data_IF_410003949405
#
_entry.id   IF_410003949405
#
_cell.length_a   1.000
_cell.length_b   1.000
_cell.length_c   1.000
_cell.angle_alpha   90.00
_cell.angle_beta   90.00
_cell.angle_gamma   90.00
#
_symmetry.space_group_name_H-M   'P 1'
#
loop_
_entity.id
_entity.type
_entity.pdbx_description
1 polymer ?
#
# COMPACT_ATOMS: atom_id res chain seq x y z
N UNK A 1 -9.37 5.54 17.16
CA UNK A 1 -9.41 4.58 16.42
C UNK A 1 -8.92 3.36 16.38
N UNK A 2 -9.07 2.17 15.98
CA UNK A 2 -7.55 1.23 15.63
C UNK A 2 -6.76 1.02 14.62
N UNK A 3 -5.51 0.88 14.83
CA UNK A 3 -4.42 0.19 14.13
C UNK A 3 -5.40 -0.72 13.18
N UNK A 4 -5.20 -0.88 11.60
CA UNK A 4 -5.69 -2.04 11.30
C UNK A 4 -4.98 -2.21 9.76
N UNK A 5 -4.92 -3.50 9.04
CA UNK A 5 -4.66 -4.16 8.07
C UNK A 5 -3.45 -3.92 7.89
N UNK A 6 -2.82 -4.68 8.56
CA UNK A 6 -1.15 -4.87 9.31
C UNK A 6 -0.69 -6.11 7.98
N UNK A 7 0.58 -5.91 7.40
CA UNK A 7 1.48 -6.13 7.12
C UNK A 7 3.00 -6.21 7.19
N UNK A 8 3.53 -7.22 7.28
CA UNK A 8 4.82 -7.21 8.11
C UNK A 8 5.87 -7.57 6.53
N UNK A 9 7.14 -7.68 6.59
CA UNK A 9 7.64 -8.19 5.71
C UNK A 9 9.69 -8.18 6.82
N UNK A 10 10.54 -8.94 6.33
CA UNK A 10 12.38 -8.79 6.32
C UNK A 10 12.31 -7.88 5.51
N UNK A 11 12.66 -6.85 5.88
CA UNK A 11 13.03 -5.70 4.76
C UNK A 11 14.45 -4.78 6.24
N UNK A 12 15.23 -5.27 6.20
CA UNK A 12 16.34 -4.49 6.89
C UNK A 12 16.12 -2.48 6.47
N UNK A 13 16.38 -1.99 7.45
CA UNK A 13 16.49 -0.59 7.59
C UNK A 13 17.87 -0.46 8.62
N UNK A 14 18.72 0.24 7.76
CA UNK A 14 20.30 0.29 8.35
C UNK A 14 20.07 1.03 9.28
N UNK A 15 19.24 2.19 9.31
CA UNK A 15 19.51 3.61 9.95
C UNK A 15 19.16 3.05 11.84
N UNK A 16 18.15 1.99 11.50
CA UNK A 16 17.48 1.11 12.71
C UNK A 16 17.76 -0.07 12.87
N UNK A 17 19.05 -0.53 12.10
CA UNK A 17 19.57 -1.61 13.08
C UNK A 17 18.64 -2.90 12.67
N UNK A 18 17.29 -2.62 12.10
CA UNK A 18 16.05 -3.56 11.93
C UNK A 18 16.39 -4.72 11.17
N UNK A 19 15.06 -5.69 11.55
CA UNK A 19 15.24 -6.54 10.41
C UNK A 19 14.08 -7.25 9.32
N UNK A 20 13.11 -6.68 10.30
CA UNK A 20 11.60 -6.73 9.81
C UNK A 20 11.24 -5.20 9.93
N UNK A 21 10.02 -4.86 9.25
CA UNK A 21 8.73 -3.75 8.98
C UNK A 21 7.39 -4.45 9.37
N UNK A 22 7.11 -3.31 9.57
CA UNK A 22 5.54 -3.63 9.49
C UNK A 22 4.56 -2.14 9.32
N UNK A 23 3.90 -2.28 7.94
CA UNK A 23 2.96 -1.50 7.57
C UNK A 23 1.87 -1.52 7.83
N UNK A 24 0.87 -0.66 8.30
CA UNK A 24 -0.40 -0.33 9.20
C UNK A 24 -1.28 0.44 8.82
N UNK A 25 -2.70 0.90 8.74
CA UNK A 25 -3.31 1.97 9.05
C UNK A 25 -3.49 2.31 9.96
N UNK A 26 -2.84 3.80 10.09
CA UNK A 26 -3.28 4.47 11.74
C UNK A 26 -4.24 5.62 11.58
N UNK A 27 -4.76 6.11 12.54
CA UNK A 27 -5.38 7.22 12.34
C UNK A 27 -4.81 8.40 13.09
N UNK A 28 -4.91 9.55 12.53
CA UNK A 28 -4.29 10.94 13.49
C UNK A 28 -5.57 11.62 13.90
N UNK A 29 -6.06 11.02 15.35
CA UNK A 29 -7.20 11.98 15.66
C UNK A 29 -7.85 13.31 15.96
N UNK A 30 -6.60 13.98 16.17
CA UNK A 30 -6.30 15.92 15.76
C UNK A 30 -6.51 16.36 14.53
N UNK A 31 -6.21 15.07 13.72
CA UNK A 31 -6.17 16.01 12.29
C UNK A 31 -7.53 15.11 11.16
N UNK A 32 -8.42 14.17 12.20
CA UNK A 32 -9.53 13.93 11.30
C UNK A 32 -8.81 12.51 9.95
N UNK A 33 -7.89 12.12 10.48
CA UNK A 33 -7.06 11.27 8.62
C UNK A 33 -6.53 9.87 9.43
N UNK A 34 -6.71 8.95 8.26
CA UNK A 34 -6.24 8.02 8.58
C UNK A 34 -5.15 7.26 7.15
N UNK A 35 -3.50 7.34 8.09
CA UNK A 35 -2.33 7.52 7.09
C UNK A 35 -2.06 6.09 7.25
N UNK A 36 -0.83 5.75 6.30
CA UNK A 36 -0.05 4.40 6.26
C UNK A 36 1.30 4.81 7.24
N UNK A 37 1.09 4.01 8.41
CA UNK A 37 2.74 4.27 9.37
C UNK A 37 3.57 3.01 8.60
N UNK A 38 4.25 2.81 9.46
CA UNK A 38 5.82 2.35 9.84
C UNK A 38 5.66 1.86 11.37
N UNK A 39 6.13 0.32 11.33
CA UNK A 39 6.98 0.12 12.81
C UNK A 39 8.29 -0.56 12.14
N UNK A 40 9.42 -0.56 12.83
CA UNK A 40 10.20 -1.60 12.79
C UNK A 40 10.58 -2.49 14.24
N UNK A 41 11.29 -3.33 14.05
CA UNK A 41 11.74 -4.46 14.86
C UNK A 41 12.81 -5.36 14.35
N UNK A 42 13.65 -5.65 15.38
CA UNK A 42 14.71 -6.99 15.18
C UNK A 42 14.18 -7.90 15.13
N UNK A 43 12.99 -8.20 16.21
CA UNK A 43 13.14 -9.63 16.37
C UNK A 43 11.50 -10.31 15.94
N UNK A 44 10.99 -8.90 15.65
CA UNK A 44 9.62 -9.32 14.88
C UNK A 44 8.50 -9.27 15.97
N UNK A 45 8.59 -9.08 17.57
CA UNK A 45 7.40 -9.08 18.68
C UNK A 45 7.94 -7.43 19.42
N UNK A 46 8.77 -6.63 19.58
CA UNK A 46 9.16 -6.03 19.70
C UNK A 46 9.27 -4.74 18.70
N UNK A 47 8.20 -3.75 18.77
CA UNK A 47 8.30 -2.67 17.46
C UNK A 47 8.20 -1.11 18.03
N UNK A 48 9.15 -0.73 17.30
CA UNK A 48 9.12 0.61 16.87
C UNK A 48 8.20 1.24 16.17
N UNK A 49 7.37 1.82 16.22
CA UNK A 49 6.60 2.82 15.21
C UNK A 49 7.18 4.28 15.23
N UNK A 50 7.35 4.53 13.85
CA UNK A 50 8.10 5.94 13.68
C UNK A 50 7.03 7.09 14.31
N UNK A 51 7.55 8.45 14.05
CA UNK A 51 6.91 9.34 14.75
C UNK A 51 5.88 10.47 14.16
N UNK A 52 6.46 10.03 12.19
CA UNK A 52 5.37 10.23 11.45
C UNK A 52 5.04 9.22 10.31
N UNK A 53 3.80 9.49 9.84
CA UNK A 53 3.29 8.53 9.14
C UNK A 53 4.05 8.08 8.05
N UNK A 54 3.99 7.05 7.29
CA UNK A 54 5.20 6.68 6.13
C UNK A 54 4.45 7.62 4.81
N UNK A 55 3.03 7.53 5.14
CA UNK A 55 2.49 8.14 3.93
C UNK A 55 0.77 8.81 4.72
N UNK A 56 0.79 9.69 4.04
CA UNK A 56 -0.58 10.55 4.02
C UNK A 56 -1.89 10.66 3.12
N UNK A 57 -3.05 10.77 3.39
CA UNK A 57 -3.40 11.23 2.26
C UNK A 57 -3.35 12.66 1.65
N UNK A 58 -3.58 12.60 0.39
CA UNK A 58 -3.43 14.34 -0.48
C UNK A 58 -4.24 14.85 -0.92
N UNK A 59 -4.46 16.18 -1.26
CA UNK A 59 -5.44 16.56 -2.13
C UNK A 59 -6.19 15.62 -3.27
N UNK A 60 -7.50 15.91 -3.35
CA UNK A 60 -7.99 14.92 -4.14
C UNK A 60 -8.46 13.16 -3.89
N UNK A 61 -7.54 12.91 -2.44
CA UNK A 61 -8.12 11.47 -2.09
C UNK A 61 -9.15 11.97 -0.94
N UNK A 62 -9.59 11.09 -0.25
CA UNK A 62 -10.63 10.59 0.81
C UNK A 62 -9.06 10.60 1.95
N UNK A 63 -9.73 11.42 3.48
CA UNK A 63 -9.04 11.47 4.91
C UNK A 63 -8.74 10.16 5.48
N UNK A 64 -9.02 8.93 4.75
CA UNK A 64 -9.10 7.67 4.61
C UNK A 64 -8.30 6.90 4.25
N UNK A 65 -7.05 6.57 4.15
CA UNK A 65 -6.53 5.46 3.05
C UNK A 65 -5.98 4.38 4.12
N UNK A 66 -5.86 3.25 4.01
CA UNK A 66 -6.08 2.03 4.17
C UNK A 66 -5.23 0.69 3.39
N UNK A 67 -5.12 -0.54 3.92
CA UNK A 67 -4.79 -2.10 3.37
C UNK A 67 -2.92 -1.47 2.73
N UNK A 68 -2.22 -0.96 3.39
CA UNK A 68 -1.26 -0.42 2.80
C UNK A 68 -0.16 -1.86 2.71
N UNK A 69 0.68 -2.22 1.39
CA UNK A 69 1.40 -3.19 0.93
C UNK A 69 3.16 -2.27 0.37
N UNK A 70 3.70 -3.35 0.62
CA UNK A 70 4.99 -3.10 0.00
C UNK A 70 5.43 -3.63 -1.16
N UNK A 71 5.48 -2.77 -2.31
CA UNK A 71 5.71 -3.34 -3.96
C UNK A 71 6.98 -2.80 -4.12
N UNK A 72 8.11 -4.02 -4.32
CA UNK A 72 9.19 -3.71 -4.50
C UNK A 72 9.56 -4.11 -5.90
N UNK A 73 10.12 -3.24 -6.54
CA UNK A 73 9.87 -3.15 -8.33
C UNK A 73 11.35 -2.68 -9.26
N UNK A 74 11.79 -3.26 -10.27
CA UNK A 74 13.03 -2.84 -10.36
C UNK A 74 14.05 -1.88 -10.12
N UNK A 75 14.35 -2.47 -8.70
CA UNK A 75 14.97 -2.04 -7.24
C UNK A 75 14.12 -0.37 -6.80
N UNK A 76 13.38 -0.59 -6.92
CA UNK A 76 12.35 0.56 -6.62
C UNK A 76 11.19 0.51 -5.52
N UNK A 77 10.97 1.07 -4.85
CA UNK A 77 10.21 0.81 -3.28
C UNK A 77 8.64 1.80 -3.88
N UNK A 78 7.45 0.87 -3.61
CA UNK A 78 6.27 1.49 -3.51
C UNK A 78 5.57 1.02 -2.66
N UNK A 79 4.91 2.14 -1.74
CA UNK A 79 3.38 2.33 -0.74
C UNK A 79 2.30 2.13 -1.83
N UNK A 80 1.79 0.77 -1.75
CA UNK A 80 0.64 0.94 -2.40
C UNK A 80 -0.98 0.51 -1.18
N UNK A 81 -1.91 1.55 -1.35
CA UNK A 81 -2.60 1.53 -0.58
C UNK A 81 -4.03 1.66 -1.48
N UNK A 82 -5.05 2.02 -0.39
CA UNK A 82 -6.36 1.65 -1.02
C UNK A 82 -7.08 3.41 -0.34
N UNK A 83 -7.39 4.13 -1.54
CA UNK A 83 -7.99 5.40 -1.12
C UNK A 83 -9.68 4.78 -1.27
N UNK A 84 -10.04 5.23 -0.02
CA UNK A 84 -11.44 5.46 0.31
C UNK A 84 -12.66 6.12 -0.30
N UNK A 85 -12.37 6.14 -1.72
CA UNK A 85 -13.39 6.82 -2.95
C UNK A 85 -14.87 5.98 -3.12
N UNK A 86 -15.15 4.76 -2.41
CA UNK A 86 -16.10 3.99 -2.23
C UNK A 86 -16.84 3.76 -0.83
N UNK A 87 -17.94 3.32 -0.25
CA UNK A 87 -18.01 3.03 0.67
C UNK A 87 -17.55 1.69 1.13
N UNK A 88 -16.52 1.65 2.20
CA UNK A 88 -15.62 0.49 2.24
C UNK A 88 -15.08 0.05 0.82
N UNK A 89 -14.28 0.62 0.07
CA UNK A 89 -13.76 0.63 -0.69
C UNK A 89 -13.02 1.16 -1.45
N UNK A 90 -12.38 1.22 -3.03
CA UNK A 90 -12.05 2.48 -3.64
C UNK A 90 -11.07 1.82 -4.62
N UNK A 91 -10.47 3.08 -5.79
CA UNK A 91 -9.22 2.77 -6.18
C UNK A 91 -7.95 2.32 -5.34
N UNK A 92 -7.12 1.33 -5.84
CA UNK A 92 -5.82 1.26 -5.27
C UNK A 92 -4.97 1.85 -6.22
N UNK A 93 -4.08 2.86 -5.22
CA UNK A 93 -2.67 3.77 -5.45
C UNK A 93 -1.36 3.47 -5.01
N UNK A 94 0.01 3.94 -5.38
CA UNK A 94 0.83 4.36 -5.15
C UNK A 94 1.74 5.11 -5.10
N UNK A 95 2.68 5.39 -3.99
CA UNK A 95 3.50 6.08 -3.96
C UNK A 95 5.12 5.72 -3.84
N UNK A 96 5.90 6.08 -4.85
CA UNK A 96 7.05 5.96 -4.50
C UNK A 96 7.93 6.17 -3.20
N UNK A 97 8.95 5.15 -2.42
CA UNK A 97 9.41 5.70 -1.47
C UNK A 97 10.70 5.26 -1.57
N UNK A 98 11.91 5.79 -1.03
CA UNK A 98 13.28 5.17 -1.16
C UNK A 98 13.69 4.30 -0.45
N UNK A 99 14.62 3.73 -0.11
CA UNK A 99 15.30 2.29 -0.12
C UNK A 99 15.20 2.56 1.63
N UNK A 100 15.19 3.32 2.21
CA UNK A 100 15.15 3.73 3.68
C UNK A 100 13.28 3.91 4.34
N UNK A 101 12.83 3.88 3.25
CA UNK A 101 11.45 3.95 3.60
C UNK A 101 11.34 5.50 4.36
N UNK A 102 11.82 6.66 4.06
CA UNK A 102 12.01 7.57 4.66
C UNK A 102 10.26 8.49 4.59
N UNK A 103 9.53 9.23 5.89
CA UNK A 103 8.30 9.36 5.51
C UNK A 103 8.27 9.93 4.22
N UNK A 104 7.27 10.22 3.41
CA UNK A 104 6.82 10.64 2.09
C UNK A 104 5.59 11.77 2.77
N UNK A 105 4.85 11.31 3.75
CA UNK A 105 3.58 11.92 4.52
C UNK A 105 2.31 12.29 3.37
N UNK A 106 2.31 13.77 3.24
CA UNK A 106 1.40 14.39 2.12
C UNK A 106 2.01 14.81 1.17
N UNK A 107 3.50 14.84 0.93
CA UNK A 107 4.42 14.76 -0.20
C UNK A 107 4.70 13.68 -0.98
N UNK A 108 5.29 13.33 -2.34
CA UNK A 108 5.60 12.50 -3.32
C UNK A 108 4.13 12.39 -4.58
N UNK A 109 4.43 12.27 -5.30
CA UNK A 109 3.57 12.02 -6.42
C UNK A 109 2.48 10.89 -6.02
N UNK A 110 1.28 10.78 -6.77
CA UNK A 110 0.23 9.73 -6.15
C UNK A 110 -0.06 9.28 -7.46
N UNK A 111 0.03 7.89 -7.96
CA UNK A 111 -1.16 7.54 -8.82
C UNK A 111 -1.72 6.30 -8.93
N UNK A 112 -2.34 5.96 -9.63
CA UNK A 112 -3.73 5.59 -9.66
C UNK A 112 -3.09 3.73 -10.24
N UNK A 113 -3.25 2.74 -8.81
CA UNK A 113 -2.33 1.52 -9.66
C UNK A 113 -3.76 0.42 -10.76
N UNK A 114 -4.97 1.08 -10.03
CA UNK A 114 -6.36 -0.13 -10.61
C UNK A 114 -7.37 0.44 -9.93
N UNK A 115 -7.81 0.81 -11.19
CA UNK A 115 -9.33 1.92 -10.84
C UNK A 115 -10.25 0.63 -11.07
N UNK A 116 -11.18 0.36 -10.09
CA UNK A 116 -12.52 -0.67 -9.87
C UNK A 116 -13.51 -0.48 -11.01
N UNK A 117 -14.50 -0.88 -12.24
CA UNK A 117 -15.79 -0.52 -12.85
C UNK A 117 -16.49 -0.33 -11.96
N UNK A 118 -17.46 0.65 -12.15
CA UNK A 118 -18.63 1.15 -11.36
C UNK A 118 -19.56 0.15 -11.30
N UNK A 119 -20.07 -0.77 -12.64
CA UNK A 119 -20.87 -1.59 -12.68
C UNK A 119 -20.96 -3.17 -11.67
N UNK A 120 -21.92 -3.57 -11.55
CA UNK A 120 -21.52 -4.99 -10.42
C UNK A 120 -21.07 -5.98 -11.59
N UNK A 121 -20.36 -6.78 -10.56
CA UNK A 121 -19.88 -7.23 -9.21
C UNK A 121 -19.13 -6.19 -8.18
N UNK A 122 -18.86 -5.44 -9.15
CA UNK A 122 -17.59 -5.00 -7.67
C UNK A 122 -17.97 -3.27 -7.32
N UNK A 123 -18.72 -2.53 -8.33
CA UNK A 123 -18.95 -1.17 -7.81
C UNK A 123 -18.26 -0.49 -7.05
N UNK A 124 -17.25 0.26 -7.96
CA UNK A 124 -16.03 1.03 -7.45
C UNK A 124 -15.53 0.76 -6.36
N UNK A 125 -15.33 -0.93 -5.97
CA UNK A 125 -14.35 -1.24 -4.91
C UNK A 125 -13.37 -2.33 -4.72
N UNK A 126 -12.15 -1.74 -5.08
CA UNK A 126 -11.13 -2.99 -4.91
C UNK A 126 -11.07 -2.50 -3.17
N UNK A 127 -10.01 -3.23 -2.48
CA UNK A 127 -9.59 -3.48 -1.04
C UNK A 127 -8.38 -3.73 -0.65
N UNK A 128 -7.01 -2.98 -0.84
CA UNK A 128 -5.41 -3.71 -0.22
C UNK A 128 -5.36 -4.07 -2.12
N UNK A 129 -3.90 -4.09 -2.05
CA UNK A 129 -3.41 -4.68 -2.85
C UNK A 129 -2.27 -5.83 -2.37
N UNK A 130 -2.27 -7.37 -2.68
CA UNK A 130 -0.88 -8.03 -2.23
C UNK A 130 0.26 -8.02 -3.47
N UNK A 131 1.34 -8.36 -3.38
CA UNK A 131 2.11 -8.88 -4.63
C UNK A 131 2.80 -9.49 -4.48
N UNK A 132 3.25 -11.06 -5.41
CA UNK A 132 4.06 -11.68 -4.85
C UNK A 132 4.40 -11.82 -6.98
N UNK A 133 5.87 -11.83 -6.81
CA UNK A 133 6.94 -12.13 -7.69
C UNK A 133 6.93 -13.54 -7.87
N UNK A 134 6.26 -14.17 -9.08
CA UNK A 134 7.11 -15.74 -9.25
C UNK A 134 7.75 -15.57 -10.97
N UNK A 135 9.11 -16.00 -10.75
CA UNK A 135 9.75 -16.11 -12.36
C UNK A 135 9.43 -14.38 -12.43
N UNK A 136 9.03 -14.59 -13.89
CA UNK A 136 8.97 -13.14 -14.53
C UNK A 136 7.71 -12.43 -14.49
N UNK A 137 6.76 -12.91 -13.11
CA UNK A 137 5.25 -12.64 -13.79
C UNK A 137 5.38 -12.19 -11.96
N UNK A 138 4.40 -10.59 -11.87
CA UNK A 138 4.16 -9.84 -10.89
C UNK A 138 2.40 -10.60 -10.83
N UNK A 139 1.83 -10.90 -10.10
CA UNK A 139 0.73 -11.16 -9.72
C UNK A 139 0.19 -10.08 -8.27
N UNK A 140 -0.96 -9.59 -8.69
CA UNK A 140 -1.54 -8.36 -7.49
C UNK A 140 -2.85 -9.42 -7.25
N UNK A 141 -3.28 -9.73 -5.90
CA UNK A 141 -4.52 -10.15 -5.65
C UNK A 141 -5.05 -8.79 -5.02
N UNK A 142 -6.30 -8.61 -5.11
CA UNK A 142 -6.97 -7.39 -4.05
C UNK A 142 -8.50 -8.25 -4.14
N UNK A 143 -9.04 -7.62 -2.31
CA UNK A 143 -10.67 -8.33 -2.64
C UNK A 143 -11.82 -6.81 -3.03
N UNK A 144 -12.55 -7.18 -3.54
CA UNK A 144 -13.45 -6.60 -4.34
C UNK A 144 -15.12 -6.85 -3.85
N UNK A 145 -16.17 -5.88 -3.91
CA UNK A 145 -17.48 -5.73 -3.79
C UNK A 145 -17.55 -6.11 -2.14
N UNK A 146 -18.66 -6.28 -2.00
CA UNK A 146 -19.43 -6.10 -0.18
C UNK A 146 -20.36 -7.87 -0.24
N UNK A 147 -20.95 -8.16 -1.35
CA UNK A 147 -21.85 -9.09 -0.78
C UNK A 147 -22.27 -9.43 -2.91
N UNK A 148 -21.59 -10.87 -2.88
CA UNK A 148 -20.55 -11.30 -2.07
C UNK A 148 -19.19 -10.74 -2.09
N UNK A 149 -18.42 -11.12 -1.22
CA UNK A 149 -16.91 -10.28 -1.61
C UNK A 149 -16.13 -10.93 -2.17
N UNK A 150 -15.64 -10.87 -3.23
CA UNK A 150 -14.71 -11.56 -4.16
C UNK A 150 -13.19 -11.10 -4.33
N UNK A 151 -12.34 -12.46 -4.58
CA UNK A 151 -10.82 -11.91 -4.91
C UNK A 151 -10.94 -11.59 -6.32
N UNK A 152 -10.29 -10.82 -6.66
CA UNK A 152 -9.83 -9.87 -8.40
C UNK A 152 -8.46 -10.42 -8.36
N UNK A 153 -7.65 -10.41 -9.13
CA UNK A 153 -6.15 -10.97 -9.47
C UNK A 153 -6.35 -9.81 -10.40
N UNK A 154 -4.40 -9.59 -11.05
CA UNK A 154 -4.21 -8.63 -12.47
C UNK A 154 -2.80 -9.63 -12.21
N UNK A 155 -2.45 -9.77 -13.43
CA UNK A 155 -0.27 -10.38 -13.91
C UNK A 155 -0.10 -9.13 -14.33
N UNK A 156 1.03 -9.04 -14.49
CA UNK A 156 1.68 -8.25 -15.23
C UNK A 156 3.62 -8.81 -15.71
N UNK A 157 3.58 -9.10 -17.04
CA UNK A 157 5.01 -9.56 -17.39
C UNK A 157 5.88 -8.76 -16.90
N UNK A 158 7.01 -9.42 -15.88
CA UNK A 158 8.06 -8.60 -16.20
C UNK A 158 9.55 -7.66 -16.84
N UNK A 159 9.13 -8.33 -18.05
CA UNK A 159 10.12 -8.18 -19.28
C UNK A 159 9.89 -7.31 -20.05
N UNK A 160 8.35 -7.32 -20.46
CA UNK A 160 7.43 -6.69 -21.39
C UNK A 160 8.07 -5.09 -21.80
N UNK A 161 8.18 -4.18 -20.42
CA UNK A 161 8.41 -2.92 -20.01
C UNK A 161 9.69 -2.64 -20.00
N UNK A 162 10.46 -3.44 -20.20
CA UNK A 162 12.00 -3.57 -20.69
C UNK A 162 12.12 -3.13 -22.60
N UNK A 163 11.09 -3.32 -23.08
CA UNK A 163 11.13 -3.35 -24.52
C UNK A 163 10.57 -1.44 -24.53
N UNK A 164 9.85 -0.74 -24.29
CA UNK A 164 9.18 0.25 -24.63
C UNK A 164 9.95 1.10 -24.49
N UNK A 165 10.97 1.41 -23.74
CA UNK A 165 11.73 2.60 -23.38
C UNK A 165 12.92 2.26 -24.87
N UNK A 166 12.43 2.22 -25.75
CA UNK A 166 13.58 2.57 -27.11
C UNK A 166 12.85 3.92 -27.97
#
# INVERSE_FOLDING_TARGET
RNATYTRVYEYPLERYGSKYIMLYSGFIEERGIRCVWLAHSTDAENWIQLKTPLVEPVAGENNDIYDPSLLQWENRNFIVYQDHSAWRGGNVKYVEVDRELHPVGNKGERFILMDPPPNPPIKDRYRGGEFYLENETLYMYSSASYKPRIIVYATANAVLIKRQRK
#
